data_IF_915095094586
#
_entry.id   IF_915095094586
#
_cell.length_a   1.000
_cell.length_b   1.000
_cell.length_c   1.000
_cell.angle_alpha   90.00
_cell.angle_beta   90.00
_cell.angle_gamma   90.00
#
_symmetry.space_group_name_H-M   'P 1'
#
loop_
_entity.id
_entity.type
_entity.pdbx_description
1 polymer ?
#
# COMPACT_ATOMS: atom_id res chain seq x y z
N UNK A 1 21.07 11.31 7.94
CA UNK A 1 20.62 11.15 6.83
C UNK A 1 20.39 10.32 6.19
N UNK A 2 19.56 10.92 5.03
CA UNK A 2 18.12 9.68 4.59
C UNK A 2 19.29 8.88 4.09
N UNK A 3 18.33 7.62 3.67
CA UNK A 3 19.37 6.45 3.37
C UNK A 3 19.11 7.13 1.33
N UNK A 4 20.19 6.58 0.77
CA UNK A 4 19.86 6.32 -1.19
C UNK A 4 18.85 5.59 -1.30
N UNK A 5 18.31 5.40 -2.60
CA UNK A 5 17.25 4.68 -3.08
C UNK A 5 17.77 3.38 -3.32
N UNK A 6 19.26 3.35 -3.54
CA UNK A 6 20.44 2.33 -3.91
C UNK A 6 20.31 1.19 -2.37
N UNK A 7 20.59 1.98 -1.26
CA UNK A 7 20.84 1.31 0.02
C UNK A 7 19.18 0.46 0.51
N UNK A 8 17.86 1.39 0.43
CA UNK A 8 16.86 1.07 0.55
C UNK A 8 16.53 -0.44 -0.23
N UNK A 9 16.38 0.05 -1.74
CA UNK A 9 16.49 -1.11 -2.82
C UNK A 9 17.57 -2.31 -1.97
N UNK A 10 18.42 -2.48 -1.93
CA UNK A 10 19.43 -3.48 -1.19
C UNK A 10 18.85 -3.64 0.02
N UNK A 11 18.49 -3.48 0.96
CA UNK A 11 17.98 -3.67 2.08
C UNK A 11 16.86 -4.17 2.39
N UNK A 12 15.69 -3.95 1.05
CA UNK A 12 14.48 -4.74 0.84
C UNK A 12 14.68 -5.36 -0.11
N UNK A 13 15.46 -5.93 -0.66
CA UNK A 13 15.47 -6.96 -1.55
C UNK A 13 15.26 -8.42 -1.06
N UNK A 14 15.31 -8.72 0.42
CA UNK A 14 15.24 -9.53 1.22
C UNK A 14 13.58 -9.83 0.75
N UNK A 15 12.96 -11.01 0.32
CA UNK A 15 11.63 -11.00 0.69
C UNK A 15 10.92 -11.01 1.96
N UNK A 16 11.41 -11.77 2.87
CA UNK A 16 10.63 -11.46 4.70
C UNK A 16 11.07 -10.10 5.01
N UNK A 17 12.25 -9.28 4.62
CA UNK A 17 12.35 -8.03 4.97
C UNK A 17 11.64 -7.06 4.84
N UNK A 18 10.87 -7.35 3.33
CA UNK A 18 9.85 -6.62 2.33
C UNK A 18 8.46 -6.66 3.28
N UNK A 19 8.50 -7.79 3.25
CA UNK A 19 7.00 -8.22 3.71
C UNK A 19 6.59 -7.65 5.46
N UNK A 20 8.11 -7.70 6.44
CA UNK A 20 8.05 -7.32 7.43
C UNK A 20 7.62 -5.83 7.40
N UNK A 21 8.61 -4.94 6.33
CA UNK A 21 8.34 -3.71 6.00
C UNK A 21 7.10 -3.27 5.77
N UNK A 22 6.18 -3.87 4.83
CA UNK A 22 5.33 -3.50 4.38
C UNK A 22 3.97 -3.86 5.68
N UNK A 23 4.53 -4.23 6.47
CA UNK A 23 3.48 -5.33 8.04
C UNK A 23 3.96 -3.78 8.62
N UNK A 24 5.09 -2.97 8.94
CA UNK A 24 5.69 -1.97 9.87
C UNK A 24 4.28 -0.52 8.93
N UNK A 25 4.35 -0.38 7.53
CA UNK A 25 3.62 0.40 6.86
C UNK A 25 1.95 0.11 7.27
N UNK A 26 1.50 -0.81 7.16
CA UNK A 26 0.50 -1.20 7.36
C UNK A 26 -0.70 -1.02 8.98
N UNK A 27 0.91 -0.73 9.69
CA UNK A 27 0.24 -0.67 11.37
C UNK A 27 0.45 1.13 11.49
N UNK A 28 0.14 2.13 10.15
CA UNK A 28 0.13 3.22 10.36
C UNK A 28 0.67 4.23 11.16
N UNK A 29 1.89 3.90 11.70
CA UNK A 29 2.68 4.75 12.43
C UNK A 29 2.86 4.07 14.22
N UNK A 30 1.88 3.19 14.24
CA UNK A 30 1.63 2.17 15.56
C UNK A 30 2.71 1.78 15.62
N UNK A 31 3.82 1.70 16.52
CA UNK A 31 5.09 1.02 17.01
C UNK A 31 4.49 -0.79 17.07
N UNK A 32 5.56 -1.18 16.12
CA UNK A 32 5.45 -3.24 16.20
C UNK A 32 6.84 -3.47 17.23
N UNK A 33 6.31 -4.64 18.11
CA UNK A 33 7.55 -5.21 18.63
C UNK A 33 8.08 -6.59 17.89
N UNK A 34 9.44 -7.36 18.02
CA UNK A 34 9.87 -8.04 17.86
C UNK A 34 9.02 -9.26 18.02
N UNK A 35 7.85 -9.66 18.95
CA UNK A 35 7.35 -10.86 19.54
C UNK A 35 6.17 -10.63 18.37
N UNK A 36 5.59 -8.97 17.99
CA UNK A 36 4.54 -9.18 17.72
C UNK A 36 4.53 -9.82 15.77
N UNK A 37 6.05 -9.04 15.64
CA UNK A 37 6.58 -9.64 14.10
C UNK A 37 6.66 -11.11 13.67
N UNK A 38 7.28 -11.60 15.30
CA UNK A 38 7.59 -12.86 14.80
C UNK A 38 6.50 -13.39 14.95
N UNK A 39 5.70 -13.41 16.10
CA UNK A 39 4.21 -14.24 15.73
C UNK A 39 3.42 -13.93 14.24
N UNK A 40 3.26 -12.68 13.90
CA UNK A 40 2.81 -12.48 12.43
C UNK A 40 3.13 -13.30 11.12
N UNK A 41 4.64 -13.39 11.30
CA UNK A 41 5.17 -14.38 10.37
C UNK A 41 5.63 -15.44 10.46
N UNK A 42 5.46 -16.54 11.86
CA UNK A 42 5.76 -17.50 11.88
C UNK A 42 7.46 -17.75 11.97
N UNK A 43 8.20 -16.46 12.64
CA UNK A 43 9.79 -16.42 12.86
C UNK A 43 9.99 -16.63 14.17
N UNK A 44 11.24 -17.35 14.69
CA UNK A 44 11.83 -17.11 15.93
C UNK A 44 12.08 -15.63 16.23
N UNK A 45 11.96 -15.47 17.17
CA UNK A 45 12.05 -14.04 17.81
C UNK A 45 13.71 -13.67 17.26
N UNK A 46 14.75 -14.23 17.59
CA UNK A 46 15.64 -13.86 16.82
C UNK A 46 16.40 -13.27 15.59
N UNK A 47 15.13 -14.14 14.62
CA UNK A 47 14.95 -13.87 13.45
C UNK A 47 13.95 -12.61 13.26
N UNK A 48 12.86 -12.32 13.36
CA UNK A 48 12.62 -10.92 13.19
C UNK A 48 12.88 -9.85 13.82
N UNK A 49 13.89 -10.15 14.96
CA UNK A 49 14.82 -8.71 15.63
C UNK A 49 15.69 -8.80 14.69
N UNK A 50 16.56 -9.56 14.13
CA UNK A 50 17.46 -9.35 12.39
C UNK A 50 17.31 -8.62 11.52
N UNK A 51 15.98 -8.80 10.91
CA UNK A 51 15.68 -8.15 9.98
C UNK A 51 14.91 -6.84 10.65
N UNK A 52 14.66 -6.20 11.56
CA UNK A 52 13.99 -5.26 12.17
C UNK A 52 15.33 -4.04 12.39
N UNK A 53 16.23 -4.88 13.34
CA UNK A 53 17.75 -4.15 13.41
C UNK A 53 18.73 -3.54 11.90
N UNK A 54 18.34 -5.03 11.47
CA UNK A 54 18.80 -4.39 10.11
C UNK A 54 18.08 -2.84 9.13
N UNK A 55 16.67 -3.36 8.84
CA UNK A 55 15.82 -1.73 8.30
C UNK A 55 16.31 -0.70 9.29
N UNK A 56 16.42 -0.95 10.43
CA UNK A 56 16.63 0.25 11.53
C UNK A 56 18.49 0.79 11.22
N UNK A 57 19.37 0.23 10.63
CA UNK A 57 20.54 0.44 10.64
C UNK A 57 20.79 0.89 9.21
N UNK A 58 19.90 0.73 8.18
CA UNK A 58 19.97 1.39 7.36
C UNK A 58 18.73 2.50 7.23
N UNK A 59 17.79 3.09 8.51
CA UNK A 59 17.23 4.01 8.56
C UNK A 59 16.07 4.26 7.80
N UNK A 60 15.48 3.02 7.49
CA UNK A 60 13.90 2.32 7.35
C UNK A 60 13.04 2.30 8.03
N UNK A 61 14.04 2.38 9.30
CA UNK A 61 12.67 1.71 10.70
C UNK A 61 13.31 2.76 11.66
N UNK A 62 12.69 3.47 12.78
CA UNK A 62 13.12 3.84 14.25
C UNK A 62 13.39 3.29 14.75
N UNK A 63 13.81 2.80 16.21
CA UNK A 63 13.64 2.34 17.20
C UNK A 63 13.28 2.75 18.30
N UNK A 64 12.68 2.59 19.36
CA UNK A 64 12.79 3.10 20.75
C UNK A 64 12.75 2.17 22.04
N UNK A 65 12.88 2.29 23.21
CA UNK A 65 12.79 1.66 23.94
C UNK A 65 11.88 1.47 25.22
N UNK A 66 11.24 0.58 25.12
CA UNK A 66 9.72 0.59 26.24
C UNK A 66 9.86 -0.51 27.32
N UNK A 67 9.46 -0.17 28.19
CA UNK A 67 9.40 -0.96 29.24
C UNK A 67 7.99 -1.51 29.43
N UNK A 68 7.42 -2.73 29.52
CA UNK A 68 6.97 -3.28 29.86
C UNK A 68 6.30 -3.40 31.29
N UNK A 69 5.06 -2.84 31.36
CA UNK A 69 4.65 -2.30 32.84
C UNK A 69 5.31 -3.51 34.65
N UNK A 70 5.26 -4.74 34.42
CA UNK A 70 5.64 -5.35 35.18
C UNK A 70 6.66 -6.03 35.34
N UNK A 71 8.32 -5.01 35.16
CA UNK A 71 9.37 -5.10 35.58
C UNK A 71 10.20 -6.03 34.82
N UNK A 72 9.49 -6.38 33.89
CA UNK A 72 10.98 -7.04 32.63
C UNK A 72 11.59 -6.58 32.04
N UNK A 73 12.45 -6.97 31.38
CA UNK A 73 13.81 -6.45 30.58
C UNK A 73 13.37 -5.61 29.37
N UNK A 74 13.29 -4.52 29.49
CA UNK A 74 13.36 -3.50 28.07
C UNK A 74 13.07 -4.27 26.81
N UNK A 75 12.03 -3.76 26.22
CA UNK A 75 12.01 -4.30 24.73
C UNK A 75 12.40 -3.06 23.85
N UNK A 76 12.31 -3.72 22.60
CA UNK A 76 11.99 -2.53 21.71
C UNK A 76 10.97 -2.49 20.58
N UNK A 77 10.35 -1.51 20.39
CA UNK A 77 9.43 -0.98 19.35
C UNK A 77 9.90 -0.53 18.07
N UNK A 78 9.17 -1.04 17.19
CA UNK A 78 9.52 -0.32 15.56
C UNK A 78 8.67 0.28 14.88
N UNK A 79 8.95 1.80 14.27
CA UNK A 79 8.49 2.30 13.26
C UNK A 79 9.02 2.77 11.67
N UNK A 80 8.20 3.00 10.88
CA UNK A 80 8.56 3.83 9.59
C UNK A 80 9.68 5.06 10.11
N UNK A 81 10.93 5.15 9.79
CA UNK A 81 11.85 6.28 10.06
C UNK A 81 11.12 7.68 9.39
N UNK A 82 10.79 8.39 9.75
CA UNK A 82 10.66 9.76 9.75
C UNK A 82 11.62 10.26 8.42
N UNK A 83 13.01 9.71 8.38
CA UNK A 83 13.30 10.79 6.69
C UNK A 83 13.44 9.27 5.65
N UNK A 84 12.33 8.83 6.05
CA UNK A 84 12.01 7.52 4.86
C UNK A 84 10.49 8.00 4.08
N UNK A 85 10.30 8.59 5.10
CA UNK A 85 8.94 9.12 4.24
C UNK A 85 8.46 9.67 3.13
N UNK A 86 9.67 10.87 2.67
CA UNK A 86 9.42 11.11 1.24
C UNK A 86 9.96 10.37 -0.06
N UNK A 87 10.58 9.18 0.43
CA UNK A 87 11.36 8.62 -0.40
C UNK A 87 11.04 7.10 -0.42
N UNK A 88 10.74 6.60 0.33
CA UNK A 88 10.13 5.17 0.54
C UNK A 88 9.07 5.26 1.69
N UNK A 89 7.58 4.71 1.37
CA UNK A 89 7.30 3.77 0.49
C UNK A 89 7.32 5.04 -0.58
N UNK A 90 6.54 4.38 -2.11
CA UNK A 90 6.70 4.46 -3.61
C UNK A 90 5.65 6.52 -3.69
N UNK A 91 5.83 7.55 -4.04
CA UNK A 91 5.38 8.21 -4.09
C UNK A 91 5.37 8.80 -5.65
N UNK A 92 4.13 9.06 -6.40
CA UNK A 92 3.98 9.05 -7.79
C UNK A 92 3.57 10.16 -8.12
N UNK A 93 3.57 12.02 -7.58
CA UNK A 93 3.35 13.07 -8.26
C UNK A 93 3.73 13.23 -9.82
N UNK A 94 4.51 12.46 -10.22
CA UNK A 94 4.29 13.04 -12.12
C UNK A 94 2.84 11.95 -12.62
N UNK A 95 2.47 11.04 -11.87
CA UNK A 95 1.30 10.60 -12.58
C UNK A 95 0.35 11.28 -11.68
N UNK A 96 0.44 12.20 -10.67
CA UNK A 96 -0.85 13.18 -10.09
C UNK A 96 -0.61 14.68 -11.06
N UNK A 97 0.87 14.91 -11.64
CA UNK A 97 0.59 16.52 -12.40
C UNK A 97 -0.02 15.55 -13.58
N UNK A 98 -0.14 14.45 -14.23
CA UNK A 98 -0.28 13.85 -15.40
C UNK A 98 -1.67 13.53 -15.40
N UNK A 99 -2.63 13.67 -14.82
CA UNK A 99 -4.16 13.30 -14.40
C UNK A 99 -4.58 14.92 -14.47
N UNK A 100 -3.92 15.40 -13.97
CA UNK A 100 -3.98 16.60 -13.63
C UNK A 100 -4.56 17.40 -14.66
N UNK A 101 -3.33 17.79 -15.59
CA UNK A 101 -2.80 18.22 -16.73
C UNK A 101 -3.77 17.72 -17.87
N UNK A 102 -4.08 16.46 -17.81
CA UNK A 102 -5.11 15.64 -18.81
C UNK A 102 -6.40 16.02 -18.78
N UNK A 103 -6.67 16.50 -17.22
CA UNK A 103 -8.15 16.75 -17.03
C UNK A 103 -8.58 18.23 -17.30
N UNK A 104 -7.22 19.15 -17.38
CA UNK A 104 -7.39 20.48 -18.43
C UNK A 104 -7.30 20.64 -19.52
N UNK A 105 -6.61 20.05 -20.02
CA UNK A 105 -6.29 19.66 -21.53
C UNK A 105 -7.74 19.16 -22.11
N UNK A 106 -8.11 18.06 -21.92
CA UNK A 106 -9.53 17.30 -22.46
C UNK A 106 -10.71 18.19 -21.61
N UNK A 107 -10.80 19.16 -20.73
CA UNK A 107 -12.33 19.73 -19.99
C UNK A 107 -12.96 18.61 -19.45
N UNK A 108 -12.22 17.59 -18.83
CA UNK A 108 -12.51 16.59 -17.99
C UNK A 108 -12.14 16.58 -16.83
N UNK A 109 -13.51 16.00 -15.82
CA UNK A 109 -13.25 15.43 -14.35
C UNK A 109 -11.83 14.89 -14.16
N UNK A 110 -10.74 15.43 -13.07
CA UNK A 110 -9.62 14.87 -12.90
C UNK A 110 -10.33 13.11 -12.21
N UNK A 111 -10.81 12.65 -11.61
CA UNK A 111 -11.49 11.83 -11.30
C UNK A 111 -11.79 10.64 -12.29
N UNK A 112 -12.35 10.84 -13.40
CA UNK A 112 -12.79 10.78 -14.60
C UNK A 112 -11.09 10.16 -15.37
N UNK A 113 -10.23 10.56 -15.51
CA UNK A 113 -8.83 10.71 -16.35
C UNK A 113 -8.10 9.81 -15.54
N UNK A 114 -8.50 9.74 -14.14
CA UNK A 114 -7.46 9.17 -12.99
C UNK A 114 -8.36 7.79 -13.17
N UNK A 115 -9.86 7.10 -12.90
CA UNK A 115 -10.18 6.13 -12.94
C UNK A 115 -10.22 5.74 -14.25
N UNK A 116 -9.66 6.00 -16.06
CA UNK A 116 -9.53 5.49 -16.96
C UNK A 116 -7.90 5.33 -17.34
N UNK A 117 -6.84 6.14 -16.62
CA UNK A 117 -5.33 5.41 -16.55
C UNK A 117 -5.17 4.34 -15.57
N UNK A 118 -6.35 4.31 -14.75
CA UNK A 118 -6.17 2.86 -13.74
C UNK A 118 -6.39 1.57 -14.66
N UNK A 119 -7.19 2.13 -15.40
CA UNK A 119 -8.04 0.73 -16.18
C UNK A 119 -7.57 0.50 -17.29
N UNK A 120 -6.62 1.40 -17.99
CA UNK A 120 -5.70 1.14 -19.10
C UNK A 120 -4.55 0.40 -18.47
N UNK A 121 -3.83 1.00 -17.25
CA UNK A 121 -2.51 0.22 -16.64
C UNK A 121 -3.36 -1.16 -15.86
N UNK A 122 -4.17 -1.60 -15.89
CA UNK A 122 -5.00 -2.87 -15.55
C UNK A 122 -5.48 -3.82 -16.74
N UNK A 123 -5.89 -3.43 -17.66
CA UNK A 123 -5.50 -4.02 -18.90
C UNK A 123 -4.28 -4.43 -19.83
N UNK A 124 -3.42 -3.47 -19.30
CA UNK A 124 -2.47 -3.99 -20.17
C UNK A 124 -1.19 -4.54 -19.49
N UNK A 125 -1.59 -4.62 -17.87
CA UNK A 125 -0.59 -5.59 -17.11
C UNK A 125 -2.08 -7.37 -16.97
N UNK A 126 -3.04 -7.11 -17.25
CA UNK A 126 -3.54 -8.47 -17.53
C UNK A 126 -3.45 -8.94 -19.01
N UNK A 127 -2.87 -8.44 -19.82
CA UNK A 127 -2.74 -9.20 -21.01
C UNK A 127 -1.22 -9.40 -21.36
N UNK A 128 -0.37 -8.53 -20.45
CA UNK A 128 0.76 -8.94 -19.87
C UNK A 128 1.11 -10.62 -19.57
N UNK A 129 0.10 -10.73 -18.40
CA UNK A 129 0.15 -11.82 -17.67
C UNK A 129 -0.59 -12.96 -18.83
N UNK A 130 -0.69 -13.19 -20.23
CA UNK A 130 -1.63 -14.00 -20.84
C UNK A 130 -3.32 -14.18 -20.10
N UNK A 131 -4.03 -13.20 -19.64
CA UNK A 131 -4.99 -13.13 -18.59
C UNK A 131 -6.50 -12.72 -19.08
N UNK A 132 -7.88 -13.03 -18.96
CA UNK A 132 -8.52 -12.44 -19.60
C UNK A 132 -9.77 -12.35 -19.12
N UNK A 133 -10.74 -11.77 -19.12
CA UNK A 133 -11.83 -11.46 -18.07
C UNK A 133 -12.60 -12.61 -17.93
N UNK A 134 -12.56 -13.81 -18.31
CA UNK A 134 -12.90 -15.27 -18.04
C UNK A 134 -11.51 -16.52 -17.30
N UNK A 135 -10.96 -15.49 -17.07
CA UNK A 135 -9.77 -16.34 -15.98
C UNK A 135 -10.34 -16.52 -14.74
N UNK A 136 -10.14 -17.63 -14.51
CA UNK A 136 -10.94 -17.88 -13.13
C UNK A 136 -10.32 -16.70 -12.19
N UNK A 137 -11.29 -16.29 -11.08
CA UNK A 137 -10.88 -15.03 -10.25
C UNK A 137 -9.84 -15.04 -9.46
N UNK A 138 -9.67 -16.38 -8.63
CA UNK A 138 -8.12 -16.19 -7.42
C UNK A 138 -6.72 -15.97 -8.96
N UNK A 139 -6.77 -16.19 -9.64
CA UNK A 139 -5.51 -16.09 -10.96
C UNK A 139 -5.46 -14.62 -10.94
N UNK A 140 -6.58 -14.21 -11.57
CA UNK A 140 -7.45 -12.67 -11.64
C UNK A 140 -6.84 -11.63 -10.80
N UNK A 141 -7.22 -12.28 -9.59
CA UNK A 141 -6.91 -10.71 -8.00
C UNK A 141 -5.13 -11.25 -7.40
N UNK A 142 -4.79 -12.48 -7.50
CA UNK A 142 -3.24 -12.92 -7.82
C UNK A 142 -2.70 -11.48 -8.59
N UNK A 143 -2.91 -11.41 -9.90
CA UNK A 143 -2.60 -10.57 -10.71
C UNK A 143 -2.43 -9.22 -10.51
N UNK A 144 -3.80 -8.99 -10.00
CA UNK A 144 -4.38 -7.65 -9.26
C UNK A 144 -3.36 -6.66 -8.46
N UNK A 145 -3.02 -7.82 -7.22
CA UNK A 145 -2.44 -7.63 -5.93
C UNK A 145 -1.24 -7.73 -6.15
N UNK A 146 -0.30 -7.86 -7.86
CA UNK A 146 1.20 -7.72 -8.16
C UNK A 146 1.19 -6.33 -8.51
N UNK A 147 0.36 -5.86 -9.29
CA UNK A 147 -0.37 -4.69 -9.95
C UNK A 147 -0.11 -3.38 -8.90
N UNK A 148 -0.79 -3.81 -7.91
CA UNK A 148 -0.98 -2.59 -6.73
C UNK A 148 1.00 -2.66 -5.36
N UNK A 149 1.14 -3.54 -5.83
CA UNK A 149 2.41 -3.94 -5.41
C UNK A 149 3.63 -3.15 -6.29
N UNK A 150 3.43 -3.15 -7.56
CA UNK A 150 4.41 -2.78 -8.84
C UNK A 150 4.04 -0.69 -8.54
N UNK A 151 3.01 -0.50 -8.58
CA UNK A 151 2.14 0.76 -8.28
C UNK A 151 2.59 1.22 -7.14
N UNK A 152 3.63 0.39 -6.03
CA UNK A 152 3.50 0.98 -4.84
C UNK A 152 2.24 1.39 -3.67
N UNK A 153 1.38 0.94 -4.22
CA UNK A 153 0.03 0.93 -3.54
C UNK A 153 0.20 -0.41 -1.92
N UNK A 154 1.09 -1.19 -2.47
CA UNK A 154 1.05 -2.10 -1.01
C UNK A 154 -0.42 -2.44 -0.70
N UNK A 155 -1.51 -2.97 -1.36
CA UNK A 155 -2.66 -3.67 -1.65
C UNK A 155 -2.97 -4.63 -1.24
N UNK A 156 -3.58 -5.04 -0.39
CA UNK A 156 -4.32 -6.13 0.01
C UNK A 156 -5.93 -6.57 -0.44
N UNK A 157 -6.24 -8.02 -0.70
CA UNK A 157 -7.39 -8.22 -1.30
C UNK A 157 -8.07 -9.55 -0.59
N UNK A 158 -9.08 -9.34 0.06
CA UNK A 158 -9.68 -9.98 1.27
C UNK A 158 -10.85 -10.34 0.94
N UNK A 159 -11.52 -11.55 1.28
CA UNK A 159 -13.25 -11.16 1.44
C UNK A 159 -13.53 -11.31 2.41
N UNK A 160 -14.92 -10.97 3.12
CA UNK A 160 -15.45 -11.05 4.00
C UNK A 160 -16.18 -11.63 4.24
N UNK A 161 -16.81 -12.68 5.71
CA UNK A 161 -17.58 -13.74 5.40
C UNK A 161 -18.93 -14.01 4.52
N UNK A 162 -19.20 -12.71 3.92
CA UNK A 162 -20.33 -12.50 3.04
C UNK A 162 -20.16 -12.99 1.73
N UNK A 163 -18.85 -13.56 1.67
CA UNK A 163 -17.78 -13.20 -0.08
C UNK A 163 -17.71 -11.69 -0.42
N UNK A 164 -18.19 -10.80 0.12
CA UNK A 164 -17.41 -9.65 -0.76
C UNK A 164 -16.28 -9.26 -1.00
N UNK A 165 -15.78 -8.78 -1.86
CA UNK A 165 -14.37 -8.43 -1.90
C UNK A 165 -13.94 -7.28 -1.26
N UNK A 166 -12.87 -7.00 -0.39
CA UNK A 166 -12.05 -6.06 0.26
C UNK A 166 -10.61 -5.49 -0.11
N UNK A 167 -10.76 -4.64 -0.92
CA UNK A 167 -9.27 -3.61 -1.00
C UNK A 167 -8.42 -2.71 0.49
N UNK A 168 -7.85 -3.03 0.73
CA UNK A 168 -7.17 -2.61 1.52
C UNK A 168 -5.74 -1.83 1.22
N UNK A 169 -5.68 -0.62 0.44
CA UNK A 169 -4.36 0.24 -0.08
C UNK A 169 -3.57 0.56 1.50
N UNK A 170 -2.47 0.22 1.58
CA UNK A 170 -1.71 0.54 2.85
C UNK A 170 -0.58 1.71 2.76
N UNK A 171 -0.19 1.98 1.00
CA UNK A 171 0.46 3.00 0.90
C UNK A 171 -0.71 3.85 0.06
N UNK A 172 -0.41 5.61 0.21
CA UNK A 172 -1.60 6.42 -0.65
C UNK A 172 0.02 7.00 -1.66
N UNK A 173 0.14 6.56 -2.65
CA UNK A 173 1.42 7.31 -3.92
C UNK A 173 1.41 8.56 -3.51
N UNK A 174 -0.02 9.75 -3.11
CA UNK A 174 -0.09 10.96 -3.18
C UNK A 174 -0.13 11.36 -1.82
N UNK A 175 0.40 10.64 -0.60
CA UNK A 175 0.29 10.59 0.69
C UNK A 175 0.26 12.36 1.47
N UNK A 176 0.80 13.00 0.79
CA UNK A 176 1.06 14.08 1.30
C UNK A 176 0.20 15.15 1.60
N UNK A 177 0.21 14.87 -0.33
CA UNK A 177 -1.26 15.69 -0.58
C UNK A 177 -2.45 15.32 -0.08
N UNK A 178 -2.58 14.00 0.22
CA UNK A 178 -3.77 13.44 -0.04
C UNK A 178 -4.62 13.97 1.73
N UNK A 179 -3.46 14.50 2.33
CA UNK A 179 -4.05 14.50 3.90
C UNK A 179 -4.45 16.30 3.94
N UNK A 180 -4.21 16.81 2.69
CA UNK A 180 -4.10 18.50 3.00
C UNK A 180 -5.33 18.96 1.62
N UNK A 181 -5.71 18.16 0.75
CA UNK A 181 -6.63 18.17 -0.16
C UNK A 181 -7.68 16.94 -0.84
N UNK A 182 -8.82 17.17 -0.06
CA UNK A 182 -10.02 16.01 -0.64
C UNK A 182 -9.80 15.21 -1.79
N UNK A 183 -10.01 16.47 -3.03
CA UNK A 183 -9.89 16.23 -4.60
C UNK A 183 -8.55 15.01 -4.51
N UNK A 184 -7.62 14.65 -4.16
CA UNK A 184 -6.29 14.29 -4.19
C UNK A 184 -6.77 12.67 -3.71
N UNK A 185 -7.48 12.63 -2.67
CA UNK A 185 -8.32 11.40 -2.29
C UNK A 185 -8.88 10.32 -3.40
N UNK A 186 -9.86 11.53 -3.91
CA UNK A 186 -11.43 11.32 -4.58
C UNK A 186 -10.38 10.84 -6.13
N UNK A 187 -9.09 11.30 -6.86
CA UNK A 187 -8.06 10.58 -7.66
C UNK A 187 -7.84 9.43 -7.34
N UNK A 188 -6.69 9.30 -5.97
CA UNK A 188 -6.49 8.21 -5.45
C UNK A 188 -7.53 7.06 -5.74
N UNK A 189 -8.85 7.07 -5.16
CA UNK A 189 -10.10 6.24 -5.05
C UNK A 189 -10.12 6.09 -6.49
N UNK A 190 -10.12 7.13 -7.41
CA UNK A 190 -10.86 6.84 -8.92
C UNK A 190 -9.68 6.16 -9.81
N UNK A 191 -8.58 5.88 -9.36
CA UNK A 191 -7.37 5.38 -9.94
C UNK A 191 -7.69 3.80 -9.16
N UNK A 192 -7.49 3.57 -8.26
CA UNK A 192 -7.87 2.08 -7.76
C UNK A 192 -8.53 1.66 -8.02
N UNK A 193 -10.04 2.33 -8.58
CA UNK A 193 -11.21 1.89 -8.90
C UNK A 193 -10.72 1.35 -10.06
N UNK A 194 -10.18 1.96 -10.89
CA UNK A 194 -9.95 1.33 -12.27
C UNK A 194 -9.11 0.26 -12.59
N UNK A 195 -8.16 0.27 -11.86
CA UNK A 195 -7.19 -0.88 -11.68
C UNK A 195 -8.14 -1.93 -11.46
N UNK A 196 -8.68 -1.97 -10.45
CA UNK A 196 -10.08 -3.34 -10.04
C UNK A 196 -10.76 -3.37 -11.27
N UNK A 197 -11.29 -2.78 -11.87
CA UNK A 197 -12.31 -2.91 -13.28
C UNK A 197 -11.47 -3.67 -14.16
N UNK A 198 -10.40 -3.35 -14.20
CA UNK A 198 -9.62 -4.06 -15.08
C UNK A 198 -9.80 -5.88 -15.10
N UNK A 199 -9.64 -6.18 -13.94
CA UNK A 199 -9.96 -7.25 -13.29
C UNK A 199 -11.24 -8.00 -12.88
N UNK A 200 -11.93 -7.02 -12.85
CA UNK A 200 -13.17 -7.25 -11.46
C UNK A 200 -14.65 -7.25 -12.24
N UNK A 201 -14.38 -6.73 -13.36
CA UNK A 201 -15.22 -5.52 -14.47
C UNK A 201 -16.13 -4.50 -13.61
N UNK A 202 -17.34 -4.41 -14.19
CA UNK A 202 -18.16 -2.91 -13.86
C UNK A 202 -18.27 -3.15 -12.60
N UNK A 203 -17.48 -2.01 -11.61
CA UNK A 203 -17.50 -2.26 -10.01
C UNK A 203 -17.69 -1.01 -9.52
N UNK A 204 -17.97 -1.05 -8.20
CA UNK A 204 -18.22 0.63 -7.30
C UNK A 204 -17.24 -0.10 -6.06
N UNK A 205 -16.52 1.13 -5.96
CA UNK A 205 -15.50 0.86 -4.81
C UNK A 205 -16.13 1.89 -3.71
N UNK A 206 -17.01 1.45 -2.59
CA UNK A 206 -17.38 2.42 -1.52
C UNK A 206 -16.24 2.03 -0.46
N UNK A 207 -15.91 3.64 0.17
CA UNK A 207 -15.11 3.53 0.58
C UNK A 207 -15.58 3.65 2.28
N UNK A 208 -14.59 2.75 2.92
CA UNK A 208 -15.00 2.24 4.59
C UNK A 208 -14.07 3.58 5.38
N UNK A 209 -12.69 3.33 4.88
CA UNK A 209 -11.87 4.32 5.83
C UNK A 209 -11.10 5.13 4.59
N UNK A 210 -10.38 5.95 5.42
CA UNK A 210 -9.03 6.60 4.15
C UNK A 210 -8.31 7.36 5.27
N UNK A 211 -7.34 7.74 4.79
CA UNK A 211 -6.04 8.75 5.41
C UNK A 211 -7.06 10.16 5.51
N UNK A 212 -7.86 10.48 4.56
CA UNK A 212 -7.98 11.72 4.89
C UNK A 212 -9.21 12.49 5.87
N UNK A 213 -9.25 10.66 6.56
CA UNK A 213 -10.69 10.77 7.63
C UNK A 213 -9.82 10.45 8.80
N UNK A 214 -8.40 11.09 8.71
CA UNK A 214 -7.85 10.49 9.98
C UNK A 214 -6.97 8.91 10.31
N UNK A 215 -7.52 7.86 9.06
CA UNK A 215 -7.29 6.61 8.47
C UNK A 215 -5.87 6.48 8.51
N UNK A 216 -5.46 5.28 8.52
CA UNK A 216 -3.78 5.15 8.60
C UNK A 216 -3.67 4.41 6.83
N UNK A 217 -4.72 3.61 6.68
CA UNK A 217 -4.71 3.26 5.12
C UNK A 217 -6.08 3.39 4.76
N UNK A 218 -6.41 2.85 3.61
CA UNK A 218 -7.64 3.03 2.94
C UNK A 218 -8.23 1.47 2.89
N UNK A 219 -9.46 1.64 2.58
CA UNK A 219 -10.23 0.27 3.11
C UNK A 219 -11.61 0.76 2.39
N UNK A 220 -11.55 -0.20 0.98
CA UNK A 220 -12.89 -0.29 -0.11
C UNK A 220 -13.55 -1.53 0.21
N UNK A 221 -14.69 -1.56 0.15
CA UNK A 221 -15.62 -2.21 0.37
C UNK A 221 -15.91 -2.46 -1.81
N UNK A 222 -15.51 -3.44 -2.47
CA UNK A 222 -16.01 -3.91 -3.73
C UNK A 222 -17.15 -4.36 -3.83
N UNK A 223 -18.24 -3.80 -4.76
CA UNK A 223 -19.27 -3.95 -5.10
C UNK A 223 -19.74 -4.43 -6.98
N UNK A 224 -20.30 -5.31 -7.09
CA UNK A 224 -20.67 -5.70 -8.65
C UNK A 224 -21.59 -4.17 -9.26
N UNK A 225 -21.45 -3.75 -10.23
CA UNK A 225 -22.31 -2.95 -11.06
C UNK A 225 -23.27 -3.78 -11.76
N UNK A 226 -24.44 -4.35 -12.13
CA UNK A 226 -25.29 -4.70 -12.68
C UNK A 226 -25.57 -3.74 -14.16
#
# INVERSE_FOLDING_TARGET
MAPSNDEITRILADPTRMRIYRHVIAAGGEPVTVTGVAGSFGLHPNVARMHLEKMTAGGLLESEVFKAGNGGRPGRRYRVGGAVTGQYPPRDYRLLASIALGAIENGLRPETVARRAGLEEGKKQLAAAGLTAESPLPVRIRNLTGIFDEQGLFARISSDDQGRLNVDVLNCIFRELSGEMELVCGLHHSLVQGICESHLGKIRLASQSGISKGGHNCRFLITPVS
#
